data_IF_659871245711
#
_entry.id   IF_659871245711
#
_cell.length_a   1.000
_cell.length_b   1.000
_cell.length_c   1.000
_cell.angle_alpha   90.00
_cell.angle_beta   90.00
_cell.angle_gamma   90.00
#
_symmetry.space_group_name_H-M   'P 1'
#
loop_
_entity.id
_entity.type
_entity.pdbx_description
1 polymer ?
#
# COMPACT_ATOMS: atom_id res chain seq x y z
N UNK A 1 20.46 16.32 4.12
CA UNK A 1 21.60 16.17 3.54
C UNK A 1 22.34 17.12 2.27
N UNK A 2 23.64 16.74 2.33
CA UNK A 2 24.42 17.93 1.70
C UNK A 2 24.42 17.88 0.13
N UNK A 3 24.17 18.68 -0.53
CA UNK A 3 24.33 18.55 -2.08
C UNK A 3 24.95 19.70 -2.41
N UNK A 4 25.46 19.50 -3.97
CA UNK A 4 26.11 20.30 -4.84
C UNK A 4 24.81 21.17 -5.54
N UNK A 5 24.56 22.75 -5.58
CA UNK A 5 23.74 23.02 -5.96
C UNK A 5 24.41 24.49 -6.97
N UNK A 6 23.98 25.18 -7.98
CA UNK A 6 24.45 25.56 -8.79
C UNK A 6 23.23 26.75 -9.58
N UNK A 7 23.56 28.21 -8.85
CA UNK A 7 22.48 29.06 -8.65
C UNK A 7 22.84 29.95 -9.55
N UNK A 8 21.96 31.02 -10.24
CA UNK A 8 22.35 31.89 -11.43
C UNK A 8 21.59 32.76 -10.87
N UNK A 9 22.51 33.95 -11.27
CA UNK A 9 22.24 35.64 -10.59
C UNK A 9 22.58 36.81 -11.45
N UNK A 10 22.20 37.72 -11.84
CA UNK A 10 22.05 38.02 -13.04
C UNK A 10 23.17 37.86 -14.55
N UNK A 11 22.55 36.39 -14.88
CA UNK A 11 23.43 36.19 -16.08
C UNK A 11 24.55 34.82 -15.80
N UNK A 12 25.21 35.25 -14.21
CA UNK A 12 26.37 34.66 -13.73
C UNK A 12 26.05 33.78 -13.10
N UNK A 13 26.50 32.36 -13.23
CA UNK A 13 26.17 31.02 -12.51
C UNK A 13 27.23 30.71 -11.19
N UNK A 14 26.64 30.57 -9.97
CA UNK A 14 27.69 30.53 -8.81
C UNK A 14 27.38 28.87 -8.11
N UNK A 15 28.35 28.41 -7.70
CA UNK A 15 28.65 26.60 -7.02
C UNK A 15 28.23 27.10 -5.69
N UNK A 16 27.34 26.25 -4.73
CA UNK A 16 27.42 26.24 -3.13
C UNK A 16 27.02 24.73 -3.08
N UNK A 17 27.21 24.20 -1.99
CA UNK A 17 26.85 23.14 -1.28
C UNK A 17 25.85 23.41 0.03
N UNK A 18 24.97 22.88 -0.19
CA UNK A 18 23.76 22.87 0.46
C UNK A 18 23.36 21.52 1.55
N UNK A 19 22.73 22.07 2.73
CA UNK A 19 22.18 20.96 3.03
C UNK A 19 20.72 21.06 3.79
N UNK A 20 20.02 20.20 2.93
CA UNK A 20 18.48 19.97 3.61
C UNK A 20 18.35 19.35 5.47
N UNK A 21 17.44 20.17 5.57
CA UNK A 21 16.76 19.88 6.91
C UNK A 21 15.56 20.14 7.45
N UNK A 22 15.01 18.91 8.46
CA UNK A 22 13.07 19.09 8.67
C UNK A 22 13.26 20.36 9.59
N UNK A 23 12.32 21.62 9.33
CA UNK A 23 11.84 23.01 10.09
C UNK A 23 10.79 22.61 10.59
N UNK A 24 11.25 22.11 11.96
CA UNK A 24 10.13 21.74 12.69
C UNK A 24 8.89 22.49 13.16
N UNK A 25 9.36 23.94 12.78
CA UNK A 25 8.28 24.80 13.22
C UNK A 25 7.12 24.84 11.80
N UNK A 26 7.62 25.10 10.49
CA UNK A 26 6.92 25.00 9.54
C UNK A 26 6.46 24.18 8.67
N UNK A 27 7.14 22.61 9.18
CA UNK A 27 6.91 21.72 8.88
C UNK A 27 6.98 21.26 7.39
N UNK A 28 7.94 21.67 7.25
CA UNK A 28 8.23 21.81 5.56
C UNK A 28 9.96 21.48 5.32
N UNK A 29 10.29 20.77 4.77
CA UNK A 29 11.80 20.79 4.62
C UNK A 29 12.74 22.22 3.83
N UNK A 30 13.49 22.56 4.60
CA UNK A 30 14.20 23.24 4.07
C UNK A 30 15.70 23.68 3.96
N UNK A 31 16.79 24.10 3.07
CA UNK A 31 17.76 24.32 2.89
C UNK A 31 18.70 24.91 3.41
N UNK A 32 19.99 24.81 3.87
CA UNK A 32 20.47 26.04 4.46
C UNK A 32 22.11 25.68 3.81
N UNK A 33 22.67 26.83 3.61
CA UNK A 33 23.80 27.12 2.57
C UNK A 33 24.96 26.31 3.22
N UNK A 34 26.00 25.71 3.48
CA UNK A 34 27.23 25.18 4.44
C UNK A 34 28.15 25.40 3.70
N UNK A 35 28.56 25.74 2.35
CA UNK A 35 29.72 26.23 1.60
C UNK A 35 29.50 26.98 0.64
N UNK A 36 29.62 28.49 0.08
CA UNK A 36 29.67 29.18 -1.29
C UNK A 36 31.37 28.93 -1.30
N UNK A 37 31.28 28.58 -2.89
CA UNK A 37 32.33 28.28 -3.82
C UNK A 37 33.05 28.75 -4.87
N UNK A 38 32.09 29.84 -4.79
CA UNK A 38 32.37 30.97 -5.87
C UNK A 38 31.61 30.62 -7.75
N UNK A 39 32.03 31.45 -8.60
CA UNK A 39 31.61 31.84 -10.07
C UNK A 39 31.65 30.08 -10.91
N UNK A 40 30.98 29.73 -11.34
CA UNK A 40 31.27 28.25 -12.25
C UNK A 40 32.52 28.50 -12.50
N UNK A 41 32.17 29.50 -14.08
CA UNK A 41 33.49 30.11 -14.77
C UNK A 41 34.54 29.82 -14.36
N UNK A 42 34.65 30.33 -12.87
CA UNK A 42 36.36 30.72 -12.45
C UNK A 42 36.92 29.14 -12.07
N UNK A 43 35.96 28.27 -11.36
CA UNK A 43 36.02 27.33 -10.95
C UNK A 43 36.06 25.51 -11.82
N UNK A 44 35.78 26.14 -13.21
CA UNK A 44 36.14 25.25 -14.48
C UNK A 44 37.11 25.40 -15.13
N UNK A 45 38.10 26.28 -14.93
CA UNK A 45 38.36 27.33 -16.04
C UNK A 45 39.89 26.43 -15.90
N UNK A 46 40.12 25.63 -14.99
CA UNK A 46 41.52 24.96 -14.95
C UNK A 46 41.72 23.21 -14.65
N UNK A 47 40.13 22.89 -14.45
CA UNK A 47 39.64 21.67 -14.54
C UNK A 47 38.13 21.69 -14.43
N UNK A 48 37.58 21.25 -15.84
CA UNK A 48 36.42 21.03 -16.45
C UNK A 48 35.80 19.97 -15.39
N UNK A 49 35.97 19.18 -15.05
CA UNK A 49 35.41 17.83 -14.48
C UNK A 49 35.50 18.43 -12.87
N UNK A 50 35.32 19.61 -12.40
CA UNK A 50 35.70 19.83 -11.62
C UNK A 50 34.34 19.65 -10.10
N UNK A 51 32.77 19.83 -11.05
CA UNK A 51 31.72 19.94 -10.42
C UNK A 51 31.50 18.78 -10.19
N UNK A 52 31.84 17.50 -11.05
CA UNK A 52 31.75 15.91 -11.06
C UNK A 52 32.14 15.27 -9.70
N UNK A 53 33.24 15.72 -9.52
CA UNK A 53 34.55 15.09 -8.56
C UNK A 53 33.99 15.91 -7.25
N UNK A 54 33.22 17.40 -7.37
CA UNK A 54 33.05 17.74 -6.14
C UNK A 54 31.49 16.82 -5.75
N UNK A 55 31.22 16.27 -6.62
CA UNK A 55 29.68 15.46 -6.53
C UNK A 55 30.02 14.50 -6.00
N UNK A 56 31.38 13.84 -6.43
CA UNK A 56 31.43 12.57 -5.99
C UNK A 56 32.42 12.70 -4.51
N UNK A 57 33.36 13.58 -3.79
CA UNK A 57 33.61 14.24 -3.22
C UNK A 57 32.32 14.33 -1.65
N UNK A 58 31.26 14.77 -2.06
CA UNK A 58 30.50 15.39 -1.38
C UNK A 58 29.54 13.82 -1.18
N UNK A 59 29.25 12.96 -2.02
CA UNK A 59 28.80 12.15 -1.92
C UNK A 59 29.79 10.39 -1.34
N UNK A 60 30.88 10.60 -1.95
CA UNK A 60 31.93 9.91 -0.94
C UNK A 60 32.60 10.05 0.73
N UNK A 61 31.93 11.80 1.00
CA UNK A 61 32.34 11.36 2.40
C UNK A 61 30.54 11.09 3.06
N UNK A 62 29.23 10.81 2.77
CA UNK A 62 28.33 9.68 2.82
C UNK A 62 28.64 8.16 3.27
N UNK A 63 29.67 8.11 2.24
CA UNK A 63 30.56 6.55 2.54
C UNK A 63 31.20 6.72 3.34
N UNK A 64 32.05 7.77 3.58
CA UNK A 64 33.22 7.43 4.65
C UNK A 64 32.63 7.86 5.78
N UNK A 65 31.77 8.64 6.62
CA UNK A 65 30.77 8.89 7.61
C UNK A 65 30.29 7.37 8.48
N UNK A 66 29.59 6.61 7.39
CA UNK A 66 28.61 5.13 7.47
C UNK A 66 29.80 4.02 7.51
N UNK A 67 31.03 4.60 6.78
CA UNK A 67 32.36 3.75 7.00
C UNK A 67 33.02 4.00 8.05
N UNK A 68 33.05 4.91 9.09
CA UNK A 68 33.71 5.37 10.34
C UNK A 68 32.75 4.79 11.01
N UNK A 69 31.69 4.90 10.99
CA UNK A 69 30.58 4.08 12.07
C UNK A 69 30.97 2.73 12.17
N UNK A 70 30.78 2.05 11.14
CA UNK A 70 31.26 0.72 10.83
C UNK A 70 32.19 0.41 11.62
N UNK A 71 33.43 1.12 11.53
CA UNK A 71 34.28 0.47 11.57
C UNK A 71 34.56 0.81 13.07
N UNK A 72 33.91 2.23 13.38
CA UNK A 72 33.94 1.92 14.92
C UNK A 72 33.25 1.04 15.87
N UNK A 73 32.27 0.77 14.70
CA UNK A 73 31.49 -0.41 15.74
C UNK A 73 32.00 -1.84 15.44
N UNK A 74 32.89 -1.85 14.39
CA UNK A 74 34.19 -3.51 14.38
C UNK A 74 35.03 -2.86 15.35
N UNK A 75 35.80 -1.55 15.75
CA UNK A 75 36.59 -1.55 16.87
C UNK A 75 36.04 -1.77 18.12
N UNK A 76 34.76 -1.73 18.50
CA UNK A 76 34.10 -1.67 19.50
C UNK A 76 33.64 -3.70 19.57
N UNK A 77 33.39 -3.53 18.55
CA UNK A 77 33.39 -5.37 18.92
C UNK A 77 34.67 -6.27 18.54
N UNK A 78 35.64 -5.65 18.44
CA UNK A 78 37.00 -5.93 18.41
C UNK A 78 37.24 -6.09 19.83
N UNK A 79 37.37 -4.63 20.81
CA UNK A 79 37.51 -4.78 21.77
C UNK A 79 36.98 -5.50 22.94
N UNK A 80 35.67 -5.75 22.53
CA UNK A 80 34.83 -6.55 23.35
C UNK A 80 35.60 -8.40 23.74
N UNK A 81 36.87 -8.44 23.49
CA UNK A 81 37.55 -9.67 23.65
C UNK A 81 36.55 -10.90 23.73
N UNK A 82 35.82 -11.06 22.31
CA UNK A 82 34.86 -12.07 22.57
C UNK A 82 35.32 -13.48 22.28
N UNK A 83 36.99 -13.80 22.62
CA UNK A 83 37.52 -14.81 22.34
C UNK A 83 37.64 -15.02 23.73
N UNK A 84 36.72 -14.28 24.66
CA UNK A 84 37.05 -14.86 26.24
C UNK A 84 35.15 -15.59 26.09
N UNK A 85 34.55 -15.50 25.51
CA UNK A 85 32.95 -16.01 25.13
C UNK A 85 33.31 -17.00 24.09
N UNK A 86 33.95 -17.51 23.59
CA UNK A 86 34.20 -18.55 22.75
C UNK A 86 33.78 -19.98 23.04
N UNK A 87 32.96 -20.34 22.68
CA UNK A 87 31.93 -21.56 23.40
C UNK A 87 31.15 -21.80 24.03
N UNK A 88 30.62 -19.98 23.83
CA UNK A 88 29.03 -19.71 24.73
C UNK A 88 27.77 -19.48 23.51
N UNK A 89 26.95 -19.85 23.60
CA UNK A 89 25.81 -19.45 23.34
C UNK A 89 26.05 -18.20 22.68
N UNK A 90 26.22 -17.42 21.10
CA UNK A 90 25.16 -16.39 21.13
C UNK A 90 23.64 -16.37 20.86
N UNK A 91 22.89 -15.42 21.43
CA UNK A 91 21.74 -15.01 21.23
C UNK A 91 21.35 -13.84 20.73
N UNK A 92 20.41 -13.72 20.09
CA UNK A 92 20.10 -12.23 19.21
C UNK A 92 19.24 -11.36 20.43
N UNK A 93 18.83 -10.29 20.51
CA UNK A 93 18.31 -9.48 21.70
C UNK A 93 16.91 -8.87 20.81
N UNK A 94 16.95 -8.89 19.60
CA UNK A 94 16.39 -8.25 18.73
C UNK A 94 14.99 -7.96 18.95
N UNK A 95 14.48 -9.11 19.94
CA UNK A 95 12.96 -9.54 20.02
C UNK A 95 12.52 -8.42 21.38
N UNK A 96 13.22 -7.95 22.48
CA UNK A 96 13.02 -7.54 23.36
C UNK A 96 12.54 -6.09 23.05
N UNK A 97 12.85 -5.25 22.03
CA UNK A 97 12.00 -4.02 21.47
C UNK A 97 10.49 -4.16 21.39
N UNK A 98 10.41 -5.23 20.55
CA UNK A 98 8.80 -6.16 20.04
C UNK A 98 7.89 -6.72 21.30
N UNK A 99 8.59 -6.99 21.76
CA UNK A 99 8.36 -7.50 23.54
C UNK A 99 7.51 -5.82 24.25
N UNK A 100 8.44 -4.74 24.46
CA UNK A 100 8.33 -3.96 25.01
C UNK A 100 6.84 -3.42 24.41
N UNK A 101 6.16 -3.19 22.73
CA UNK A 101 5.51 -3.08 21.93
C UNK A 101 4.54 -4.08 22.91
N UNK A 102 4.26 -5.47 22.75
CA UNK A 102 3.43 -6.39 23.34
C UNK A 102 3.21 -5.47 24.49
N UNK A 103 3.92 -5.32 25.77
CA UNK A 103 3.38 -4.79 27.06
C UNK A 103 3.24 -3.66 26.72
N UNK A 104 3.45 -3.29 26.34
CA UNK A 104 2.28 -1.37 26.24
C UNK A 104 1.14 -1.85 25.93
N UNK A 105 1.03 -3.00 24.96
CA UNK A 105 -0.71 -2.57 24.26
C UNK A 105 -1.42 -3.56 25.46
N UNK A 106 -0.43 -4.10 26.66
CA UNK A 106 -1.01 -5.20 27.19
C UNK A 106 -1.37 -6.48 27.22
N UNK A 107 -1.22 -7.26 25.87
CA UNK A 107 -1.40 -7.85 24.83
C UNK A 107 -1.04 -9.46 25.31
N UNK A 108 -0.24 -10.04 26.53
CA UNK A 108 0.58 -10.76 27.21
C UNK A 108 -0.42 -11.47 28.21
N UNK A 109 -1.32 -10.45 29.44
CA UNK A 109 -1.78 -10.56 30.28
C UNK A 109 -3.73 -10.43 29.54
N UNK A 110 -3.68 -9.85 28.95
CA UNK A 110 -5.13 -10.01 28.06
C UNK A 110 -4.87 -11.71 27.45
N UNK A 111 -4.46 -12.48 27.02
CA UNK A 111 -4.32 -13.66 25.80
C UNK A 111 -4.05 -14.44 26.99
N UNK A 112 -3.53 -14.43 28.71
CA UNK A 112 -3.61 -15.29 29.94
C UNK A 112 -4.87 -15.64 29.91
N UNK A 113 -5.50 -14.08 30.26
CA UNK A 113 -6.81 -14.14 31.17
C UNK A 113 -7.84 -14.58 29.89
N UNK A 114 -7.90 -14.28 28.41
CA UNK A 114 -8.73 -14.82 27.25
C UNK A 114 -8.49 -16.53 27.78
N UNK A 115 -7.07 -17.67 27.18
CA UNK A 115 -6.62 -18.42 28.04
C UNK A 115 -7.83 -19.03 29.35
N UNK A 116 -7.54 -18.51 30.03
CA UNK A 116 -7.71 -19.32 31.25
C UNK A 116 -9.54 -19.38 31.54
N UNK A 117 -10.15 -18.17 30.97
CA UNK A 117 -11.51 -18.30 30.75
C UNK A 117 -12.28 -19.31 29.92
N UNK A 118 -11.87 -19.67 28.95
CA UNK A 118 -12.54 -20.31 27.64
C UNK A 118 -11.27 -21.49 27.42
N UNK A 119 -10.87 -21.96 27.85
CA UNK A 119 -9.43 -23.02 27.59
C UNK A 119 -8.70 -23.76 29.07
N UNK A 120 -8.85 -25.35 29.10
CA UNK A 120 -7.81 -25.98 30.11
C UNK A 120 -7.05 -26.20 29.21
N UNK A 121 -6.48 -25.88 28.41
CA UNK A 121 -5.27 -26.72 28.12
C UNK A 121 -4.37 -26.22 28.38
N UNK A 122 -2.75 -26.50 28.63
CA UNK A 122 -1.60 -26.92 29.34
C UNK A 122 -1.02 -25.95 28.72
N UNK A 123 -1.02 -25.47 27.37
CA UNK A 123 0.19 -24.64 26.81
C UNK A 123 0.41 -23.52 27.26
N UNK A 124 1.02 -22.46 26.53
CA UNK A 124 0.84 -21.01 27.09
C UNK A 124 0.30 -20.36 25.88
N UNK A 125 -0.69 -19.66 25.87
CA UNK A 125 -1.10 -19.14 24.85
C UNK A 125 -0.39 -18.00 24.37
N UNK A 126 -0.04 -17.19 25.71
CA UNK A 126 0.75 -15.71 25.78
C UNK A 126 2.32 -16.00 25.21
N UNK A 127 2.98 -17.30 25.62
CA UNK A 127 4.26 -17.07 24.91
C UNK A 127 4.64 -17.87 23.49
N UNK A 128 3.44 -18.78 23.25
CA UNK A 128 3.02 -19.12 21.79
C UNK A 128 2.59 -18.10 20.83
N UNK A 129 1.81 -17.61 21.02
CA UNK A 129 1.74 -16.04 20.67
C UNK A 129 2.70 -15.04 20.15
N UNK A 130 3.04 -14.67 21.30
CA UNK A 130 4.57 -14.02 21.24
C UNK A 130 5.68 -14.35 20.41
N UNK A 131 5.96 -16.31 20.49
CA UNK A 131 7.03 -16.58 20.02
C UNK A 131 6.44 -16.38 18.38
N UNK A 132 5.48 -16.30 17.97
CA UNK A 132 4.93 -16.35 16.61
C UNK A 132 4.58 -15.24 15.81
N UNK A 133 4.68 -13.88 16.79
CA UNK A 133 4.54 -12.51 16.54
C UNK A 133 6.38 -12.04 16.42
N UNK A 134 7.15 -12.69 17.17
CA UNK A 134 8.64 -12.36 17.25
C UNK A 134 8.91 -12.91 16.17
N UNK A 135 9.10 -14.33 15.77
CA UNK A 135 9.76 -14.86 14.48
C UNK A 135 8.87 -13.99 13.32
N UNK A 136 7.70 -14.03 13.48
CA UNK A 136 7.68 -13.14 11.97
C UNK A 136 7.83 -12.45 11.31
N UNK A 137 8.12 -11.35 13.01
CA UNK A 137 8.72 -9.89 12.55
C UNK A 137 10.54 -10.43 11.90
N UNK A 138 10.97 -11.34 13.04
CA UNK A 138 12.51 -11.06 13.06
C UNK A 138 13.38 -12.41 12.48
N UNK A 139 12.42 -13.46 11.62
CA UNK A 139 12.83 -14.70 10.85
C UNK A 139 11.75 -15.33 9.96
N UNK A 140 10.74 -14.77 9.10
CA UNK A 140 9.68 -15.34 8.87
C UNK A 140 10.02 -16.78 7.75
N UNK A 141 9.51 -17.64 8.38
CA UNK A 141 9.51 -19.13 8.29
C UNK A 141 8.20 -19.64 8.72
N UNK A 142 7.90 -20.97 8.09
CA UNK A 142 6.72 -21.48 8.63
C UNK A 142 7.33 -21.86 10.36
N UNK A 143 5.90 -22.32 10.88
CA UNK A 143 5.35 -22.59 12.57
C UNK A 143 6.62 -23.48 13.05
N UNK A 144 6.85 -24.64 11.92
CA UNK A 144 8.30 -25.61 12.66
C UNK A 144 9.55 -25.11 13.00
N UNK A 145 9.79 -24.00 11.88
CA UNK A 145 11.23 -23.47 11.99
C UNK A 145 10.83 -22.34 12.74
N UNK A 146 9.97 -22.04 13.05
CA UNK A 146 9.85 -20.69 13.99
C UNK A 146 10.01 -21.36 15.69
N UNK A 147 9.43 -22.48 15.82
CA UNK A 147 9.93 -23.38 17.52
C UNK A 147 11.58 -23.57 17.27
N UNK A 148 12.28 -23.62 16.32
CA UNK A 148 13.55 -24.59 16.31
C UNK A 148 13.93 -23.03 15.70
N UNK A 149 14.25 -21.64 15.55
CA UNK A 149 14.46 -20.82 15.36
C UNK A 149 14.61 -20.11 16.55
N UNK A 150 13.42 -20.02 17.43
CA UNK A 150 13.32 -18.72 18.42
C UNK A 150 14.52 -19.28 19.81
N UNK A 151 14.82 -20.01 19.60
CA UNK A 151 15.96 -20.76 20.36
C UNK A 151 17.43 -19.67 20.23
N UNK A 152 17.45 -18.89 19.19
CA UNK A 152 18.22 -18.11 18.65
C UNK A 152 18.71 -16.91 19.84
N UNK A 153 17.31 -16.42 19.95
CA UNK A 153 16.97 -15.28 20.43
C UNK A 153 17.00 -15.12 22.00
N UNK A 154 17.26 -14.00 22.39
CA UNK A 154 16.89 -14.28 24.37
C UNK A 154 15.28 -14.35 24.71
N UNK A 155 14.98 -15.32 24.38
CA UNK A 155 13.58 -15.84 24.24
C UNK A 155 13.51 -17.22 25.24
N UNK A 156 12.94 -17.63 26.23
CA UNK A 156 12.83 -19.05 26.50
C UNK A 156 11.49 -19.79 26.37
N UNK A 157 11.69 -20.94 24.89
CA UNK A 157 10.30 -20.92 24.94
C UNK A 157 10.05 -22.86 25.27
N UNK A 158 8.95 -22.94 26.12
CA UNK A 158 8.76 -24.47 26.44
C UNK A 158 7.62 -25.35 25.77
N UNK A 159 6.75 -24.44 24.90
CA UNK A 159 5.76 -25.65 24.41
C UNK A 159 6.52 -26.07 22.93
N UNK A 160 5.80 -27.42 22.76
CA UNK A 160 6.22 -28.28 21.91
C UNK A 160 5.37 -27.91 20.39
N UNK A 161 5.67 -28.25 19.43
CA UNK A 161 5.01 -28.30 17.91
C UNK A 161 3.87 -28.79 18.28
N UNK A 162 3.31 -29.38 18.59
CA UNK A 162 1.61 -29.82 18.98
C UNK A 162 1.01 -28.59 19.35
N UNK A 163 1.38 -28.21 20.54
CA UNK A 163 1.06 -27.16 21.17
C UNK A 163 0.65 -25.53 20.41
N UNK A 164 1.96 -25.40 19.59
CA UNK A 164 1.95 -24.39 18.68
C UNK A 164 0.72 -24.66 18.26
N UNK A 165 0.85 -25.64 17.05
CA UNK A 165 -0.18 -26.04 15.93
C UNK A 165 -2.19 -26.39 17.18
N UNK A 166 -2.35 -26.54 18.11
CA UNK A 166 -3.16 -26.22 18.71
C UNK A 166 -3.76 -24.84 19.57
N UNK A 167 -2.60 -24.85 19.37
CA UNK A 167 -3.04 -22.83 19.75
C UNK A 167 -3.45 -21.88 18.62
N UNK A 168 -3.62 -22.37 17.32
CA UNK A 168 -3.93 -21.74 16.08
C UNK A 168 -5.30 -21.91 16.12
N UNK A 169 -5.87 -22.78 16.45
CA UNK A 169 -7.48 -23.07 16.32
C UNK A 169 -8.02 -22.54 17.40
N UNK A 170 -7.57 -22.50 18.37
CA UNK A 170 -7.95 -20.95 19.41
C UNK A 170 -8.06 -20.07 19.38
N UNK A 171 -6.63 -19.39 18.78
CA UNK A 171 -6.35 -17.93 17.85
C UNK A 171 -7.58 -17.85 16.94
N UNK A 172 -8.00 -18.68 16.14
CA UNK A 172 -8.89 -18.93 15.33
C UNK A 172 -10.20 -18.70 15.94
N UNK A 173 -10.91 -18.77 16.43
CA UNK A 173 -12.13 -19.38 17.42
C UNK A 173 -11.96 -17.45 18.04
N UNK A 174 -11.45 -17.07 18.60
CA UNK A 174 -11.06 -15.81 19.18
C UNK A 174 -10.59 -14.57 18.24
N UNK A 175 -10.60 -14.76 17.13
CA UNK A 175 -10.66 -13.62 16.31
C UNK A 175 -11.61 -12.51 16.76
N UNK A 176 -12.16 -12.66 16.83
CA UNK A 176 -13.35 -11.35 17.09
C UNK A 176 -12.90 -10.52 18.62
N UNK A 177 -12.75 -11.02 19.51
CA UNK A 177 -12.46 -10.83 21.06
C UNK A 177 -10.69 -10.62 20.67
N UNK A 178 -10.03 -10.81 20.32
CA UNK A 178 -8.20 -10.28 20.04
C UNK A 178 -8.19 -9.16 19.21
N UNK A 179 -9.37 -9.13 17.94
CA UNK A 179 -9.32 -8.40 17.47
C UNK A 179 -10.23 -6.79 18.24
N UNK A 180 -11.23 -6.86 18.99
CA UNK A 180 -11.63 -5.59 19.56
C UNK A 180 -10.94 -5.07 20.91
N UNK A 181 -9.97 -6.00 21.83
CA UNK A 181 -9.14 -5.72 22.62
C UNK A 181 -8.08 -5.17 22.06
N UNK A 182 -7.66 -5.15 21.07
CA UNK A 182 -6.10 -4.60 20.10
C UNK A 182 -6.71 -3.71 19.40
N UNK A 183 -8.15 -3.02 19.02
CA UNK A 183 -8.85 -1.58 18.28
C UNK A 183 -9.00 -0.99 19.75
N UNK A 184 -9.61 -1.44 21.22
CA UNK A 184 -9.99 -0.53 22.26
C UNK A 184 -8.05 -0.11 22.92
N UNK A 185 -7.22 -1.02 22.46
CA UNK A 185 -5.95 -0.63 23.11
C UNK A 185 -5.44 0.46 22.17
N UNK A 186 -5.61 0.27 20.65
CA UNK A 186 -5.19 1.41 19.57
C UNK A 186 -6.22 2.57 19.84
N UNK A 187 -7.07 2.84 20.02
CA UNK A 187 -7.91 4.19 20.67
C UNK A 187 -7.57 4.35 21.81
N UNK A 188 -7.00 3.46 23.20
CA UNK A 188 -6.76 4.64 24.27
C UNK A 188 -5.29 5.04 24.39
N UNK A 189 -4.31 4.15 23.40
CA UNK A 189 -2.84 4.28 23.77
C UNK A 189 -2.53 5.21 22.52
N UNK A 190 -2.84 5.04 20.96
CA UNK A 190 -2.41 5.90 19.76
C UNK A 190 -3.41 6.81 19.23
N UNK A 191 -4.43 7.07 20.23
CA UNK A 191 -5.48 7.89 19.67
C UNK A 191 -5.94 7.64 18.07
N UNK A 192 -5.64 6.02 17.99
CA UNK A 192 -6.52 5.72 16.44
C UNK A 192 -7.61 6.58 16.31
N UNK A 193 -7.62 7.16 14.85
CA UNK A 193 -9.44 7.49 13.97
C UNK A 193 -9.81 7.13 13.67
N UNK A 194 -10.78 6.40 13.27
CA UNK A 194 -11.70 5.59 12.32
C UNK A 194 -12.50 6.28 11.53
N UNK A 195 -12.26 7.14 11.80
CA UNK A 195 -13.12 8.64 10.20
C UNK A 195 -13.01 7.71 8.66
N UNK A 196 -11.58 7.54 8.75
CA UNK A 196 -11.28 6.72 7.36
C UNK A 196 -10.75 5.85 7.29
N UNK A 197 -10.99 4.88 6.54
CA UNK A 197 -10.49 3.21 6.76
C UNK A 197 -10.50 2.98 5.66
N UNK A 198 -9.55 2.53 4.72
CA UNK A 198 -8.95 2.16 3.81
C UNK A 198 -8.87 0.61 3.61
N UNK A 199 -10.31 0.18 2.49
CA UNK A 199 -9.74 -1.53 2.17
C UNK A 199 -9.18 -2.05 1.29
N UNK A 200 -8.45 -2.93 1.28
CA UNK A 200 -7.92 -3.51 0.34
C UNK A 200 -8.00 -5.07 0.11
N UNK A 201 -8.15 -5.31 -1.02
CA UNK A 201 -8.07 -7.06 -1.01
C UNK A 201 -6.64 -7.69 -1.78
N UNK A 202 -6.29 -8.52 -1.11
CA UNK A 202 -4.85 -8.71 -1.95
C UNK A 202 -5.34 -10.56 -1.67
N UNK A 203 -4.51 -10.98 -2.35
CA UNK A 203 -4.18 -12.57 -2.04
C UNK A 203 -2.99 -13.35 -1.77
N UNK A 204 -3.30 -14.15 -0.90
CA UNK A 204 -2.04 -15.14 -0.62
C UNK A 204 -2.19 -16.50 -1.33
N UNK A 205 -0.72 -16.70 -1.78
CA UNK A 205 -0.84 -18.14 -2.79
C UNK A 205 0.07 -18.99 -1.56
N UNK A 206 -0.55 -20.71 -2.26
CA UNK A 206 0.05 -21.78 -1.65
C UNK A 206 0.90 -22.50 -2.85
N UNK A 207 1.95 -22.64 -2.29
CA UNK A 207 2.67 -24.07 -3.13
C UNK A 207 1.86 -25.20 -3.67
N UNK A 208 0.64 -25.20 -2.90
CA UNK A 208 0.33 -26.15 -2.64
C UNK A 208 -0.77 -26.46 -4.09
N UNK A 209 -1.27 -27.45 -4.76
CA UNK A 209 -2.16 -27.43 -6.38
C UNK A 209 -3.86 -28.43 -5.44
N UNK A 210 -3.52 -28.16 -4.36
CA UNK A 210 -4.99 -29.27 -3.77
C UNK A 210 -5.88 -28.09 -3.67
N UNK A 211 -7.05 -27.88 -4.53
CA UNK A 211 -8.27 -26.80 -3.79
C UNK A 211 -8.98 -27.54 -2.75
N UNK A 212 -9.14 -26.89 -1.58
CA UNK A 212 -9.87 -27.19 -0.19
C UNK A 212 -11.19 -25.91 -0.72
N UNK A 213 -12.05 -26.00 0.86
CA UNK A 213 -13.22 -24.79 0.86
C UNK A 213 -12.23 -23.36 0.72
N UNK A 214 -11.64 -23.27 1.50
CA UNK A 214 -10.65 -21.80 0.99
C UNK A 214 -9.60 -21.48 0.32
N UNK A 215 -8.86 -22.52 -0.22
CA UNK A 215 -7.31 -22.65 -1.33
C UNK A 215 -8.48 -22.80 -2.45
N UNK A 216 -8.88 -22.10 -3.19
CA UNK A 216 -9.20 -22.29 -4.81
C UNK A 216 -8.46 -21.49 -6.03
N UNK A 217 -8.34 -22.25 -6.94
CA UNK A 217 -7.97 -21.72 -8.05
C UNK A 217 -8.29 -20.26 -8.64
N UNK A 218 -7.30 -19.09 -8.72
CA UNK A 218 -8.05 -17.88 -9.07
C UNK A 218 -6.78 -17.03 -9.56
N UNK A 219 -7.64 -15.34 -9.59
CA UNK A 219 -6.67 -14.56 -10.20
C UNK A 219 -5.26 -13.90 -9.00
N UNK A 220 -4.00 -14.47 -9.40
CA UNK A 220 -3.36 -14.33 -8.61
C UNK A 220 -3.07 -12.99 -8.74
N UNK A 221 -2.78 -11.94 -7.67
CA UNK A 221 -1.83 -10.91 -8.09
C UNK A 221 -0.12 -10.72 -7.72
N UNK A 222 0.16 -12.02 -7.60
CA UNK A 222 1.71 -12.20 -7.64
C UNK A 222 2.02 -13.54 -9.11
N UNK A 223 1.19 -13.08 -10.06
CA UNK A 223 1.16 -13.92 -11.23
C UNK A 223 1.61 -15.56 -11.04
N UNK A 224 0.90 -16.13 -10.10
CA UNK A 224 1.05 -17.75 -9.46
C UNK A 224 -0.13 -18.17 -10.30
N UNK A 225 -0.12 -17.95 -11.59
CA UNK A 225 -1.50 -19.14 -11.59
C UNK A 225 -2.38 -20.30 -11.48
N UNK A 226 -0.84 -21.25 -11.58
CA UNK A 226 -1.02 -22.57 -11.17
C UNK A 226 -1.00 -22.64 -9.28
N UNK A 227 -1.45 -21.73 -8.94
CA UNK A 227 -1.09 -22.22 -7.46
C UNK A 227 -2.58 -21.74 -6.67
N UNK A 228 -2.97 -22.35 -5.74
CA UNK A 228 -4.34 -22.20 -5.18
C UNK A 228 -3.85 -20.98 -4.29
N UNK A 229 -4.79 -20.23 -4.14
CA UNK A 229 -5.29 -19.01 -3.63
C UNK A 229 -5.77 -18.48 -2.46
N UNK A 230 -6.42 -17.96 -1.57
CA UNK A 230 -6.92 -17.38 -0.81
C UNK A 230 -7.15 -15.76 -0.79
N UNK A 231 -8.31 -15.22 -0.81
CA UNK A 231 -8.81 -13.47 -0.74
C UNK A 231 -8.40 -13.25 0.37
N UNK A 232 -8.17 -12.49 1.01
CA UNK A 232 -8.18 -11.46 2.13
C UNK A 232 -8.32 -10.07 2.00
N UNK A 233 -9.28 -9.96 2.44
CA UNK A 233 -10.30 -8.65 2.43
C UNK A 233 -9.47 -7.80 3.83
N UNK A 234 -9.01 -6.40 3.83
CA UNK A 234 -8.07 -5.86 5.06
C UNK A 234 -8.83 -4.69 5.02
N UNK A 235 -9.10 -4.11 6.31
CA UNK A 235 -9.59 -2.90 6.63
C UNK A 235 -8.43 -2.17 7.42
N UNK A 236 -7.71 -1.29 6.94
CA UNK A 236 -7.23 -0.26 7.46
C UNK A 236 -7.33 0.93 8.43
N UNK A 237 -6.87 1.43 9.45
CA UNK A 237 -6.80 2.83 9.43
C UNK A 237 -5.91 3.73 8.69
N UNK A 238 -5.95 5.15 9.49
CA UNK A 238 -4.64 5.86 8.36
C UNK A 238 -3.59 6.25 8.54
N UNK A 239 -3.21 5.56 10.38
CA UNK A 239 -1.83 5.26 10.22
C UNK A 239 -1.47 3.65 9.38
N UNK A 240 -2.36 2.97 8.92
CA UNK A 240 -1.98 1.76 7.81
C UNK A 240 -1.67 0.14 8.63
N UNK A 241 -2.71 0.27 9.91
CA UNK A 241 -2.64 -0.12 11.33
C UNK A 241 -4.15 -0.93 10.76
N UNK A 242 -3.96 -2.46 10.78
CA UNK A 242 -4.78 -3.22 10.54
C UNK A 242 -6.18 -3.32 11.53
N UNK A 243 -7.61 -3.00 11.21
CA UNK A 243 -8.60 -2.55 12.52
C UNK A 243 -9.34 -4.15 12.18
N UNK A 244 -9.66 -4.66 10.93
CA UNK A 244 -10.32 -6.11 11.09
C UNK A 244 -9.87 -6.91 9.09
N UNK A 245 -10.25 -7.63 8.64
CA UNK A 245 -9.95 -8.84 8.16
C UNK A 245 -10.84 -9.86 7.83
N UNK A 246 -11.11 -10.22 6.70
CA UNK A 246 -11.76 -11.60 6.56
C UNK A 246 -11.13 -12.26 5.24
N UNK A 247 -10.88 -13.57 5.41
CA UNK A 247 -10.40 -14.52 4.16
C UNK A 247 -11.70 -15.26 3.56
N UNK A 248 -11.74 -15.11 2.17
CA UNK A 248 -12.56 -15.64 1.39
C UNK A 248 -11.85 -16.62 0.42
N UNK A 249 -12.07 -17.71 -0.24
CA UNK A 249 -12.24 -18.76 -1.07
C UNK A 249 -11.34 -17.89 -2.17
N UNK A 250 -9.92 -17.98 -2.71
CA UNK A 250 -9.51 -17.84 -3.88
C UNK A 250 -9.76 -17.22 -5.08
N UNK A 251 -11.03 -18.25 -5.73
CA UNK A 251 -11.73 -17.98 -7.11
C UNK A 251 -12.52 -16.43 -6.38
N UNK A 252 -12.67 -16.25 -5.20
CA UNK A 252 -13.69 -14.91 -5.10
C UNK A 252 -13.73 -13.68 -5.63
N UNK A 253 -14.30 -12.93 -6.16
CA UNK A 253 -14.02 -11.77 -6.88
C UNK A 253 -13.75 -10.78 -6.03
N UNK A 254 -13.24 -9.77 -6.00
CA UNK A 254 -12.86 -8.41 -5.00
C UNK A 254 -14.34 -7.88 -4.68
N UNK A 255 -15.31 -7.27 -5.80
CA UNK A 255 -16.32 -7.22 -5.78
C UNK A 255 -17.38 -7.39 -4.55
N UNK A 256 -17.16 -9.11 -4.35
CA UNK A 256 -18.02 -9.40 -3.49
C UNK A 256 -17.49 -9.55 -1.93
N UNK A 257 -16.58 -9.16 -1.80
CA UNK A 257 -15.84 -8.92 -0.29
C UNK A 257 -16.16 -7.98 0.31
N UNK A 258 -16.09 -6.89 0.03
CA UNK A 258 -16.60 -5.55 0.31
C UNK A 258 -17.94 -5.63 1.81
N UNK A 259 -19.05 -6.13 0.87
CA UNK A 259 -20.43 -6.05 1.81
C UNK A 259 -20.23 -7.30 3.41
N UNK A 260 -19.72 -8.19 2.84
CA UNK A 260 -19.36 -9.20 3.94
C UNK A 260 -18.85 -8.49 5.17
N UNK A 261 -17.45 -7.98 4.57
CA UNK A 261 -16.92 -7.39 5.87
C UNK A 261 -17.48 -5.92 6.24
N UNK A 262 -18.34 -5.61 5.96
CA UNK A 262 -18.82 -4.58 6.23
C UNK A 262 -20.37 -4.28 7.33
N UNK A 263 -20.78 -5.95 6.63
CA UNK A 263 -21.82 -6.61 7.88
C UNK A 263 -20.96 -7.04 9.05
N UNK A 264 -19.89 -7.22 9.04
CA UNK A 264 -18.99 -8.14 10.08
C UNK A 264 -18.19 -7.17 11.03
N UNK A 265 -17.34 -5.97 10.77
CA UNK A 265 -17.05 -5.17 11.10
C UNK A 265 -18.73 -4.08 11.87
N UNK A 266 -19.32 -4.16 11.71
CA UNK A 266 -21.11 -3.63 12.05
C UNK A 266 -20.81 -4.51 13.45
N UNK A 267 -21.17 -5.91 12.96
CA UNK A 267 -21.63 -6.75 14.13
C UNK A 267 -20.56 -6.91 15.58
N UNK A 268 -19.30 -7.45 14.89
CA UNK A 268 -18.01 -7.84 15.64
C UNK A 268 -17.60 -6.63 16.20
N UNK A 269 -17.44 -5.31 15.93
CA UNK A 269 -16.66 -4.26 16.00
C UNK A 269 -17.48 -3.43 17.02
N UNK A 270 -18.70 -3.06 16.69
CA UNK A 270 -19.55 -2.45 16.87
C UNK A 270 -19.41 -0.90 16.04
N UNK A 271 -18.91 -0.51 15.28
CA UNK A 271 -18.35 0.46 14.21
C UNK A 271 -19.48 0.66 13.44
N UNK A 272 -20.36 2.03 14.06
CA UNK A 272 -21.29 2.52 13.42
C UNK A 272 -21.14 3.35 12.23
N UNK A 273 -19.72 4.40 12.37
CA UNK A 273 -20.30 5.55 11.56
C UNK A 273 -18.69 5.17 10.49
N UNK A 274 -17.74 5.03 9.38
CA UNK A 274 -17.04 5.48 8.50
C UNK A 274 -16.89 5.84 7.40
N UNK A 275 -15.68 6.41 6.56
CA UNK A 275 -15.87 6.38 5.21
C UNK A 275 -14.46 5.60 4.88
N UNK A 276 -15.25 4.55 3.98
CA UNK A 276 -14.36 3.74 3.62
C UNK A 276 -13.65 4.57 2.13
N UNK A 277 -12.74 4.07 2.19
CA UNK A 277 -11.40 4.65 0.78
C UNK A 277 -11.16 3.32 0.09
N UNK A 278 -11.31 3.48 -1.25
CA UNK A 278 -11.06 1.95 -1.75
C UNK A 278 -10.83 2.03 -3.12
N UNK A 279 -10.27 1.18 -3.66
CA UNK A 279 -9.62 1.47 -4.91
C UNK A 279 -11.26 0.96 -6.04
N UNK A 280 -10.45 1.18 -7.77
CA UNK A 280 -11.68 1.38 -8.65
C UNK A 280 -12.01 -0.19 -9.03
N UNK A 281 -11.59 -1.12 -8.44
CA UNK A 281 -11.85 -2.49 -8.51
C UNK A 281 -12.84 -2.92 -7.62
N UNK A 282 -13.24 -1.80 -6.58
CA UNK A 282 -14.29 -2.04 -5.43
C UNK A 282 -15.52 -1.48 -5.98
N UNK A 283 -15.78 -0.72 -6.88
CA UNK A 283 -16.64 0.46 -7.31
C UNK A 283 -17.74 -0.02 -7.78
N UNK A 284 -18.04 -0.76 -7.24
CA UNK A 284 -19.45 -1.15 -8.15
C UNK A 284 -20.63 -1.11 -7.58
N UNK A 285 -22.13 -0.56 -7.93
CA UNK A 285 -23.32 0.05 -7.78
C UNK A 285 -23.81 -0.85 -6.54
N UNK A 286 -23.45 -2.05 -6.75
CA UNK A 286 -24.15 -2.72 -5.54
C UNK A 286 -23.23 -2.28 -4.55
N UNK A 287 -21.75 -2.54 -4.36
CA UNK A 287 -21.09 -1.96 -3.20
C UNK A 287 -21.48 -0.63 -2.73
N UNK A 288 -21.62 0.12 -3.44
CA UNK A 288 -21.87 1.92 -3.11
C UNK A 288 -22.92 1.71 -2.51
N UNK A 289 -24.39 0.71 -2.71
CA UNK A 289 -25.47 0.61 -2.48
C UNK A 289 -25.08 0.34 -0.51
N UNK A 290 -24.65 -1.22 -1.14
CA UNK A 290 -24.10 -1.99 0.77
C UNK A 290 -23.23 -1.04 1.45
N UNK A 291 -22.78 -0.07 1.20
CA UNK A 291 -21.90 1.48 1.60
C UNK A 291 -22.79 1.74 2.56
N UNK A 292 -24.11 2.92 1.64
CA UNK A 292 -24.78 3.65 2.23
C UNK A 292 -26.12 2.65 3.16
N UNK A 293 -26.34 1.62 2.80
CA UNK A 293 -27.47 0.83 4.10
C UNK A 293 -26.75 0.48 4.94
N UNK A 294 -25.36 0.15 5.28
CA UNK A 294 -24.95 0.36 6.51
C UNK A 294 -24.31 1.23 7.34
N UNK A 295 -24.96 2.75 6.67
CA UNK A 295 -24.70 3.91 7.58
C UNK A 295 -23.32 4.73 7.15
N UNK A 296 -22.54 3.71 6.11
CA UNK A 296 -21.10 4.35 5.99
C UNK A 296 -21.09 5.16 4.71
N UNK A 297 -20.05 6.15 4.96
CA UNK A 297 -19.38 6.72 4.01
C UNK A 297 -18.42 5.98 2.59
N UNK A 298 -18.47 6.64 1.46
CA UNK A 298 -17.34 6.42 0.57
C UNK A 298 -16.36 7.27 -0.56
N UNK A 299 -15.60 6.97 -0.14
CA UNK A 299 -14.41 7.98 -1.29
C UNK A 299 -13.61 6.72 -2.13
N UNK A 300 -14.28 6.56 -3.58
CA UNK A 300 -13.92 5.46 -4.10
C UNK A 300 -13.08 5.99 -5.76
N UNK A 301 -12.31 5.58 -6.11
CA UNK A 301 -11.85 5.59 -7.62
C UNK A 301 -13.07 5.72 -8.85
N UNK A 302 -13.08 6.55 -9.69
CA UNK A 302 -14.48 6.83 -10.57
C UNK A 302 -13.83 6.25 -11.98
N UNK A 303 -14.71 5.22 -12.61
CA UNK A 303 -14.01 5.13 -14.00
C UNK A 303 -14.39 6.11 -14.68
N UNK A 304 -13.60 7.52 -15.17
CA UNK A 304 -14.26 7.97 -16.32
C UNK A 304 -14.15 7.79 -17.81
N UNK A 305 -13.10 6.42 -18.06
CA UNK A 305 -13.34 5.85 -19.60
C UNK A 305 -14.18 4.69 -19.44
N UNK A 306 -15.01 4.96 -20.39
CA UNK A 306 -16.03 3.71 -20.72
C UNK A 306 -17.12 4.59 -21.20
N UNK A 307 -18.03 3.54 -22.62
CA UNK A 307 -19.06 3.60 -23.37
C UNK A 307 -20.34 4.25 -22.53
N UNK A 308 -20.54 3.70 -21.27
CA UNK A 308 -21.36 3.85 -20.52
C UNK A 308 -21.42 5.43 -19.92
N UNK A 309 -20.07 6.11 -19.61
CA UNK A 309 -20.07 6.80 -19.46
C UNK A 309 -20.30 8.33 -19.96
N UNK A 310 -21.49 9.14 -19.85
CA UNK A 310 -22.26 9.83 -20.80
C UNK A 310 -21.94 11.24 -19.91
N UNK A 311 -21.13 11.13 -19.20
CA UNK A 311 -20.35 12.47 -18.07
C UNK A 311 -19.92 13.72 -18.92
N UNK A 312 -20.69 14.61 -19.10
CA UNK A 312 -20.14 15.75 -20.45
C UNK A 312 -19.00 16.83 -19.94
N UNK A 313 -18.24 17.27 -20.52
CA UNK A 313 -17.26 18.23 -20.20
C UNK A 313 -15.69 17.40 -18.70
N UNK A 314 -15.82 15.89 -18.79
CA UNK A 314 -14.88 15.53 -18.07
C UNK A 314 -13.40 16.20 -18.72
N UNK A 315 -13.19 16.06 -19.98
CA UNK A 315 -11.80 16.35 -20.62
C UNK A 315 -12.04 17.89 -21.04
N UNK A 316 -12.56 18.69 -20.69
CA UNK A 316 -12.69 20.27 -20.93
C UNK A 316 -11.59 20.37 -19.55
N UNK A 317 -10.68 20.79 -20.07
CA UNK A 317 -9.65 21.12 -18.74
C UNK A 317 -9.94 22.68 -18.54
N UNK A 318 -10.24 23.32 -19.48
CA UNK A 318 -10.75 24.60 -18.82
C UNK A 318 -12.14 25.15 -18.07
N UNK A 319 -12.61 23.75 -17.76
CA UNK A 319 -13.60 23.83 -16.67
C UNK A 319 -12.88 23.50 -15.44
N UNK A 320 -11.55 23.37 -15.00
CA UNK A 320 -11.35 23.18 -14.13
C UNK A 320 -10.56 24.09 -13.39
N UNK A 321 -10.66 24.45 -11.55
CA UNK A 321 -9.97 25.18 -11.23
C UNK A 321 -8.95 25.05 -10.48
N UNK A 322 -7.33 25.35 -11.00
CA UNK A 322 -6.40 25.13 -10.73
C UNK A 322 -6.00 25.27 -8.97
N UNK A 323 -5.81 24.20 -8.58
CA UNK A 323 -5.08 23.95 -6.95
C UNK A 323 -3.70 24.41 -6.88
N UNK A 324 -3.07 23.76 -7.75
CA UNK A 324 -1.72 23.81 -7.89
C UNK A 324 -1.53 24.22 -9.74
N UNK A 325 0.45 24.57 -9.99
CA UNK A 325 1.13 24.44 -10.91
C UNK A 325 0.72 23.86 -11.94
N UNK A 326 0.44 22.59 -11.73
CA UNK A 326 0.18 21.58 -12.87
C UNK A 326 -1.26 20.62 -12.26
N UNK A 327 -1.71 21.09 -11.31
CA UNK A 327 -3.18 20.42 -10.79
C UNK A 327 -4.37 20.58 -10.58
N UNK A 328 -5.41 20.57 -11.13
CA UNK A 328 -6.65 21.13 -11.31
C UNK A 328 -8.09 20.25 -10.90
N UNK A 329 -8.82 20.79 -10.30
CA UNK A 329 -10.21 19.95 -9.42
C UNK A 329 -11.18 20.83 -10.15
N UNK A 330 -12.30 19.71 -10.22
CA UNK A 330 -14.05 20.46 -10.46
C UNK A 330 -14.49 19.21 -10.20
N UNK A 331 -15.87 19.37 -9.07
CA UNK A 331 -16.42 19.11 -8.32
C UNK A 331 -17.96 19.29 -8.83
N UNK A 332 -18.44 17.80 -8.82
CA UNK A 332 -20.07 18.12 -9.78
C UNK A 332 -20.43 17.40 -9.66
N UNK A 333 -22.19 17.36 -8.94
CA UNK A 333 -22.83 16.22 -8.55
C UNK A 333 -23.07 14.97 -9.83
N UNK A 334 -23.34 14.06 -8.98
CA UNK A 334 -23.52 12.64 -10.23
C UNK A 334 -24.39 11.72 -9.70
N UNK A 335 -25.22 10.93 -10.63
CA UNK A 335 -26.68 10.57 -10.02
C UNK A 335 -26.16 8.80 -10.64
N UNK A 336 -26.16 7.89 -9.62
CA UNK A 336 -25.99 6.09 -10.29
C UNK A 336 -27.28 5.41 -9.84
N UNK A 337 -27.66 5.71 -11.29
CA UNK A 337 -28.55 4.39 -11.41
C UNK A 337 -28.57 3.02 -12.11
N UNK A 338 -29.14 2.39 -11.16
CA UNK A 338 -29.27 0.84 -11.60
C UNK A 338 -30.54 -0.22 -10.61
N UNK A 339 -30.73 -1.13 -11.58
CA UNK A 339 -31.48 -2.37 -11.34
C UNK A 339 -31.03 -3.25 -10.67
N UNK A 340 -31.21 -3.62 -9.34
CA UNK A 340 -31.09 -4.97 -8.74
C UNK A 340 -32.02 -5.18 -7.71
N UNK A 341 -32.50 -6.91 -8.23
CA UNK A 341 -33.48 -8.00 -7.59
C UNK A 341 -34.88 -7.24 -7.97
N UNK A 342 -34.99 -6.61 -9.34
CA UNK A 342 -36.22 -6.46 -9.29
C UNK A 342 -36.69 -4.37 -9.10
N UNK A 343 -35.77 -3.87 -8.18
CA UNK A 343 -35.81 -2.65 -7.82
C UNK A 343 -35.26 -1.80 -8.09
N UNK A 344 -35.40 -0.82 -8.31
CA UNK A 344 -34.69 0.46 -8.79
C UNK A 344 -34.19 0.97 -8.36
N UNK A 345 -32.64 1.84 -7.57
CA UNK A 345 -31.98 2.25 -7.12
C UNK A 345 -31.56 3.65 -7.66
N UNK A 346 -31.47 4.64 -6.77
CA UNK A 346 -30.73 5.97 -7.04
C UNK A 346 -29.53 6.59 -6.25
N UNK A 347 -28.68 6.26 -6.63
CA UNK A 347 -27.63 7.08 -5.48
C UNK A 347 -26.88 8.00 -5.46
N UNK A 348 -27.31 9.08 -4.60
CA UNK A 348 -26.85 10.82 -5.26
C UNK A 348 -25.54 10.47 -4.49
N UNK A 349 -24.63 11.17 -5.36
CA UNK A 349 -22.82 10.88 -5.59
C UNK A 349 -22.55 12.67 -5.69
N UNK A 350 -20.91 13.29 -5.29
CA UNK A 350 -20.03 13.99 -5.85
C UNK A 350 -19.19 13.60 -6.34
N UNK A 351 -18.97 13.60 -7.92
CA UNK A 351 -17.92 13.30 -8.66
C UNK A 351 -16.62 14.42 -8.23
N UNK A 352 -15.75 14.13 -7.78
CA UNK A 352 -14.41 15.14 -8.04
C UNK A 352 -13.46 14.63 -8.81
N UNK A 353 -13.30 15.57 -9.82
CA UNK A 353 -12.58 15.12 -11.27
C UNK A 353 -11.34 16.42 -11.02
N UNK A 354 -10.35 15.38 -11.36
CA UNK A 354 -8.98 15.55 -10.59
C UNK A 354 -8.06 16.06 -12.35
N UNK A 355 -7.46 16.97 -12.94
CA UNK A 355 -6.06 16.69 -14.05
C UNK A 355 -4.63 17.36 -13.09
N UNK A 356 -3.65 16.06 -13.81
CA UNK A 356 -2.44 16.31 -13.54
C UNK A 356 -1.67 16.41 -14.42
N UNK A 357 -0.63 17.08 -14.53
CA UNK A 357 0.29 17.05 -15.80
C UNK A 357 1.18 15.51 -15.21
N UNK A 358 1.54 15.75 -14.44
CA UNK A 358 2.24 14.01 -13.72
C UNK A 358 1.49 12.83 -14.46
N UNK A 359 -0.01 13.22 -14.08
CA UNK A 359 -0.82 11.43 -14.57
C UNK A 359 -0.63 11.90 -16.14
N UNK A 360 -0.66 12.96 -16.88
CA UNK A 360 -0.59 13.00 -18.46
C UNK A 360 0.42 12.39 -18.64
N UNK A 361 1.73 12.83 -18.54
CA UNK A 361 3.06 11.79 -18.77
C UNK A 361 2.93 10.42 -18.35
N UNK A 362 2.70 9.91 -17.44
CA UNK A 362 2.23 8.65 -16.91
C UNK A 362 1.68 7.64 -18.27
N UNK A 363 0.32 8.53 -18.53
CA UNK A 363 -0.78 7.67 -19.08
C UNK A 363 -0.23 7.97 -20.24
N UNK A 364 0.02 9.10 -21.00
CA UNK A 364 0.69 8.42 -22.74
C UNK A 364 1.88 7.74 -22.74
N UNK A 365 3.01 7.61 -22.03
CA UNK A 365 3.90 6.41 -21.45
C UNK A 365 3.34 5.20 -21.89
N UNK A 366 1.89 5.10 -20.74
CA UNK A 366 1.27 3.73 -20.71
C UNK A 366 0.89 3.33 -22.03
N UNK A 367 0.05 4.43 -22.86
CA UNK A 367 -0.44 3.72 -23.85
C UNK A 367 0.52 4.22 -24.97
N UNK A 368 1.56 4.46 -25.31
CA UNK A 368 2.66 4.67 -25.82
C UNK A 368 3.09 2.94 -26.19
N UNK A 369 2.85 2.60 -25.14
CA UNK A 369 3.92 0.93 -24.66
C UNK A 369 2.31 -0.14 -25.13
N UNK A 370 1.49 0.20 -24.61
CA UNK A 370 0.26 -0.40 -25.71
C UNK A 370 0.01 -0.08 -26.69
N UNK A 371 0.32 1.25 -27.90
CA UNK A 371 0.58 0.92 -29.41
C UNK A 371 1.61 0.46 -29.96
N UNK A 372 2.73 0.28 -29.20
CA UNK A 372 3.89 -0.57 -29.96
C UNK A 372 3.53 -2.14 -29.30
N UNK A 373 3.19 -2.52 -28.60
CA UNK A 373 2.81 -4.05 -28.48
C UNK A 373 1.70 -4.35 -29.43
N UNK A 374 0.92 -3.54 -29.68
CA UNK A 374 -0.27 -3.54 -30.98
C UNK A 374 0.13 -3.53 -32.02
N UNK A 375 1.44 -2.68 -32.21
CA UNK A 375 2.05 -2.53 -33.98
C UNK A 375 3.07 -4.11 -34.29
N UNK A 376 3.59 -4.91 -33.38
CA UNK A 376 4.13 -6.04 -32.96
C UNK A 376 3.45 -6.84 -33.86
N UNK A 377 1.97 -6.50 -33.44
CA UNK A 377 1.14 -7.88 -33.93
C UNK A 377 0.15 -8.07 -34.85
N UNK A 378 0.09 -6.71 -35.75
CA UNK A 378 0.20 -6.66 -37.25
C UNK A 378 0.87 -7.43 -38.01
N UNK A 379 2.20 -7.70 -37.79
CA UNK A 379 3.30 -8.25 -38.36
C UNK A 379 2.83 -10.11 -38.13
N UNK A 380 2.33 -10.42 -37.63
CA UNK A 380 2.15 -11.67 -37.10
C UNK A 380 1.02 -12.78 -37.52
N UNK A 381 0.80 -13.13 -38.45
CA UNK A 381 0.01 -13.95 -39.23
C UNK A 381 -0.92 -15.28 -38.21
N UNK A 382 -0.25 -15.46 -37.21
CA UNK A 382 -0.72 -16.23 -35.98
C UNK A 382 -2.16 -15.95 -35.45
N UNK A 383 -2.94 -15.11 -35.91
CA UNK A 383 -3.68 -14.34 -35.00
C UNK A 383 -4.71 -15.37 -34.56
N UNK A 384 -4.81 -16.20 -33.73
CA UNK A 384 -6.05 -16.83 -32.85
C UNK A 384 -5.83 -17.49 -31.61
N UNK A 385 -4.62 -17.57 -31.13
CA UNK A 385 -4.76 -18.86 -29.99
C UNK A 385 -3.69 -18.09 -28.71
N UNK A 386 -3.03 -17.15 -29.23
CA UNK A 386 -1.82 -16.56 -27.74
C UNK A 386 -1.80 -15.23 -27.75
N UNK A 387 -3.08 -14.54 -27.56
CA UNK A 387 -2.99 -12.95 -27.37
C UNK A 387 -3.80 -12.61 -26.38
N UNK A 388 -3.21 -12.14 -25.25
CA UNK A 388 -3.61 -11.74 -23.85
C UNK A 388 -4.49 -10.56 -24.50
N UNK A 389 -5.59 -11.12 -23.17
CA UNK A 389 -6.86 -9.50 -23.40
C UNK A 389 -6.42 -8.05 -23.41
N UNK A 390 -4.96 -7.73 -23.00
CA UNK A 390 -4.74 -6.19 -23.25
C UNK A 390 -4.14 -6.08 -24.04
N UNK A 391 -3.54 -6.79 -25.09
CA UNK A 391 -2.76 -6.40 -26.22
C UNK A 391 -3.66 -6.21 -27.86
N UNK A 392 -4.86 -6.36 -27.35
CA UNK A 392 -6.09 -6.11 -28.41
C UNK A 392 -6.63 -4.59 -28.18
N UNK A 393 -6.34 -3.89 -27.11
CA UNK A 393 -7.29 -2.68 -27.18
C UNK A 393 -7.14 -1.72 -28.18
N UNK A 394 -6.23 -1.80 -28.99
CA UNK A 394 -5.88 -0.92 -29.84
C UNK A 394 -5.91 -1.30 -31.33
N UNK A 395 -6.35 -2.48 -31.17
CA UNK A 395 -6.82 -3.01 -33.00
C UNK A 395 -8.30 -3.35 -32.93
N UNK A 396 -8.43 -3.02 -34.25
CA UNK A 396 -9.94 -3.09 -34.71
C UNK A 396 -9.83 -4.50 -36.24
N UNK A 397 -10.16 -5.35 -35.61
CA UNK A 397 -10.32 -6.82 -36.78
C UNK A 397 -11.47 -6.28 -37.80
N UNK A 398 -11.18 -6.43 -38.79
CA UNK A 398 -11.89 -6.20 -40.25
C UNK A 398 -11.93 -7.94 -40.69
N UNK A 399 -12.76 -8.14 -41.49
CA UNK A 399 -13.13 -9.34 -42.18
C UNK A 399 -12.00 -10.30 -42.80
N UNK A 400 -11.05 -9.27 -42.77
CA UNK A 400 -9.91 -9.81 -43.45
C UNK A 400 -8.38 -9.63 -43.18
N UNK A 401 -8.49 -8.18 -42.22
CA UNK A 401 -7.69 -7.29 -42.18
C UNK A 401 -7.67 -6.77 -40.58
N UNK A 402 -6.42 -6.59 -39.44
CA UNK A 402 -6.35 -6.15 -38.25
C UNK A 402 -5.49 -5.05 -38.86
N UNK A 403 -6.02 -4.04 -37.97
CA UNK A 403 -5.59 -2.53 -38.57
C UNK A 403 -5.40 -2.16 -36.84
N UNK A 404 -4.92 -0.93 -36.70
CA UNK A 404 -4.85 0.22 -35.67
C UNK A 404 -6.22 0.88 -35.38
N UNK A 405 -6.89 0.94 -34.42
CA UNK A 405 -7.91 1.59 -33.58
C UNK A 405 -7.65 3.22 -33.37
N UNK A 406 -7.52 4.21 -34.40
CA UNK A 406 -7.13 5.10 -34.13
C UNK A 406 -8.06 6.39 -33.47
N UNK A 407 -9.54 5.74 -33.79
CA UNK A 407 -10.38 6.29 -32.97
C UNK A 407 -10.23 6.28 -30.61
N UNK A 408 -9.81 5.15 -31.06
CA UNK A 408 -9.93 4.52 -29.58
C UNK A 408 -8.52 5.09 -29.03
N UNK A 409 -7.19 5.35 -29.99
CA UNK A 409 -6.31 5.64 -29.37
C UNK A 409 -6.63 7.35 -28.89
N UNK A 410 -6.98 8.34 -29.75
CA UNK A 410 -7.73 9.70 -29.55
C UNK A 410 -7.92 9.36 -28.38
N UNK A 411 -9.07 8.88 -28.36
CA UNK A 411 -10.42 9.00 -27.30
C UNK A 411 -9.07 8.78 -25.81
N UNK A 412 -8.33 8.09 -26.20
CA UNK A 412 -7.54 7.76 -24.76
C UNK A 412 -6.39 8.53 -24.50
N UNK A 413 -5.76 9.01 -25.37
CA UNK A 413 -5.11 10.47 -25.26
C UNK A 413 -5.87 11.35 -25.38
N UNK A 414 -7.06 11.57 -25.50
CA UNK A 414 -8.20 13.01 -24.74
C UNK A 414 -7.60 12.94 -23.48
N UNK A 415 -8.32 11.59 -22.43
CA UNK A 415 -8.44 11.16 -21.21
C UNK A 415 -6.96 11.24 -20.66
N UNK A 416 -5.82 11.92 -21.23
CA UNK A 416 -4.78 11.66 -20.28
C UNK A 416 -4.35 12.36 -19.19
N UNK A 417 -4.32 12.34 -18.23
CA UNK A 417 -4.18 13.25 -16.88
C UNK A 417 -5.36 13.18 -16.21
N UNK A 418 -6.60 12.85 -16.48
CA UNK A 418 -7.71 13.23 -16.29
C UNK A 418 -8.11 11.96 -15.06
N UNK A 419 -8.51 12.24 -14.17
CA UNK A 419 -9.08 11.10 -12.63
C UNK A 419 -10.05 11.43 -12.25
N UNK A 420 -10.66 10.11 -12.18
CA UNK A 420 -12.28 10.51 -10.95
C UNK A 420 -12.14 9.90 -9.75
N UNK A 421 -13.18 10.46 -9.17
CA UNK A 421 -13.08 9.79 -7.43
C UNK A 421 -14.54 10.34 -7.18
N UNK A 422 -15.24 8.90 -6.96
CA UNK A 422 -16.94 9.51 -6.25
C UNK A 422 -16.65 9.20 -4.48
N UNK A 423 -17.64 9.99 -4.60
CA UNK A 423 -18.08 10.42 -2.78
C UNK A 423 -19.49 10.52 -2.70
N UNK A 424 -19.74 9.97 -1.40
CA UNK A 424 -21.02 10.17 -0.37
C UNK A 424 -21.38 11.36 0.18
N UNK A 425 -19.74 12.19 0.17
CA UNK A 425 -19.97 12.93 1.07
C UNK A 425 -20.52 14.24 0.39
N UNK A 426 -21.46 15.23 0.86
CA UNK A 426 -21.93 16.29 -0.08
C UNK A 426 -21.43 17.22 0.08
N UNK A 427 -20.80 18.12 1.61
CA UNK A 427 -20.40 18.94 1.70
C UNK A 427 -18.71 18.75 2.36
N UNK A 428 -18.64 17.87 2.04
CA UNK A 428 -16.42 17.85 1.88
C UNK A 428 -15.71 18.38 0.99
N UNK A 429 -14.96 19.22 1.63
CA UNK A 429 -13.50 20.06 0.43
C UNK A 429 -13.00 19.56 -0.65
N UNK A 430 -12.67 19.36 -1.71
CA UNK A 430 -12.72 18.58 -2.39
C UNK A 430 -10.98 18.12 -2.02
N UNK A 431 -10.11 19.16 -1.49
CA UNK A 431 -8.98 18.95 -1.45
C UNK A 431 -9.01 17.78 -0.03
N UNK A 432 -9.68 17.66 1.03
CA UNK A 432 -9.73 16.50 2.16
C UNK A 432 -9.87 14.89 1.42
N UNK A 433 -10.92 15.18 0.25
CA UNK A 433 -10.97 14.30 -0.24
C UNK A 433 -10.23 13.46 -1.13
N UNK A 434 -9.52 14.40 -1.64
CA UNK A 434 -8.22 14.61 -2.44
C UNK A 434 -6.97 13.95 -1.80
N UNK A 435 -6.92 14.33 -0.50
CA UNK A 435 -5.71 14.35 0.66
C UNK A 435 -6.15 12.43 0.95
N UNK A 436 -7.37 12.31 1.30
CA UNK A 436 -7.45 10.99 1.61
C UNK A 436 -7.88 9.75 0.74
N UNK A 437 -7.82 10.09 -0.43
CA UNK A 437 -7.70 9.24 -1.87
C UNK A 437 -6.29 8.98 -2.00
#
# INVERSE_FOLDING_TARGET
MASVQIIKKNKTQYVRIVESYWDKEVKKPKTREVKFLGKLEDLTKDNPNFIEELKESVSSKKNKKQKDRNEQILQIMNSLKLNKFKGTQIKGYGNLVYEEIMNYLELPSFLIDLQKKNSRSKYDLASITKMLILTRILEPSSKRSSVEKIKKYWYEFNDSLKDVYRSLEFLQDKKVEILNYLNEQFVEKINRNLTFCFYDVTTVYFESFLPDELRKFGFSKDNKVNQTQVVLGLLIDDMGIPIYYDLFPGNTSDFLTLKPVLENIKRDLGIEKITIVADRGLNSKSNLLAIKEAGYDYIMAYKIKGKENKIEGIYDFETYKMMYEEFGVKKQDHKEFFKSNNTFYEIDNKLILTFSRKRQRKDKKDRERLIKKAEKLLNLSAIKSEMKRGDKKYLKFAANEVELDHQVILKDEAADGFYGILTSHEDMDEKEIIKQY
#
